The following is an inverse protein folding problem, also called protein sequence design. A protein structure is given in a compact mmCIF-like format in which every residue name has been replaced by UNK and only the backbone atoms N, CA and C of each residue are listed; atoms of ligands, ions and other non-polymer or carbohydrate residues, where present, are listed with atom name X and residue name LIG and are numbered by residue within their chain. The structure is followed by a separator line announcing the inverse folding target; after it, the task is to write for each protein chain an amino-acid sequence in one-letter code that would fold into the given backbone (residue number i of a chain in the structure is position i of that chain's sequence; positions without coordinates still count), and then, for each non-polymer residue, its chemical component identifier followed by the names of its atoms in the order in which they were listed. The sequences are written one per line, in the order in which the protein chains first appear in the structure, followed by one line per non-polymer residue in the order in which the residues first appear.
data_IF_573648703305
#
_entry.id   IF_573648703305
#
_cell.length_a   1.000
_cell.length_b   1.000
_cell.length_c   1.000
_cell.angle_alpha   90.00
_cell.angle_beta   90.00
_cell.angle_gamma   90.00
#
_symmetry.space_group_name_H-M   'P 1'
#
loop_
_entity.id
_entity.type
_entity.pdbx_description
1 polymer ?
#
# COMPACT_ATOMS: atom_id res chain seq x y z
N UNK A 1 24.81 28.91 0.42
CA UNK A 1 24.12 29.26 1.21
C UNK A 1 23.29 28.73 2.30
N UNK A 2 23.72 28.64 3.76
CA UNK A 2 22.89 28.09 4.64
C UNK A 2 21.31 28.44 4.65
N UNK A 3 20.37 27.35 4.55
CA UNK A 3 19.07 28.33 4.95
C UNK A 3 18.46 28.31 6.37
N UNK A 4 18.33 29.29 6.97
CA UNK A 4 17.88 29.48 8.23
C UNK A 4 16.43 28.50 9.11
N UNK A 5 16.39 28.40 9.83
CA UNK A 5 15.82 27.86 10.72
C UNK A 5 14.02 27.87 10.25
N UNK A 6 13.59 29.38 10.01
CA UNK A 6 12.45 29.28 9.67
C UNK A 6 11.88 29.34 8.03
N UNK A 7 12.92 29.34 7.43
CA UNK A 7 12.74 29.00 6.19
C UNK A 7 12.75 27.22 5.92
N UNK A 8 13.25 26.55 6.64
CA UNK A 8 13.50 24.82 6.68
C UNK A 8 11.72 24.63 7.76
N UNK A 9 11.49 25.51 8.47
CA UNK A 9 10.26 25.16 8.94
C UNK A 9 9.46 25.77 8.20
N UNK A 10 8.78 26.78 7.51
CA UNK A 10 8.01 27.07 6.79
C UNK A 10 8.36 25.86 5.34
N UNK A 11 9.17 26.03 5.10
CA UNK A 11 8.91 24.76 3.71
C UNK A 11 8.79 23.43 3.93
N UNK A 12 8.84 22.65 5.19
CA UNK A 12 8.50 21.83 5.88
C UNK A 12 6.93 22.12 6.32
N UNK A 13 6.12 22.57 6.55
CA UNK A 13 4.75 22.85 6.41
C UNK A 13 4.28 22.98 5.30
N UNK A 14 4.74 23.70 4.43
CA UNK A 14 4.86 23.42 3.09
C UNK A 14 4.43 22.54 2.39
N UNK A 15 5.35 21.62 3.00
CA UNK A 15 5.70 20.07 2.00
C UNK A 15 4.28 19.61 2.92
N UNK A 16 4.04 19.49 4.09
CA UNK A 16 2.60 18.94 4.41
C UNK A 16 1.99 18.58 4.34
N UNK A 17 1.52 20.08 3.95
CA UNK A 17 0.13 20.84 3.12
C UNK A 17 -0.43 19.42 1.73
N UNK A 18 0.92 19.58 1.29
CA UNK A 18 0.41 18.29 0.07
C UNK A 18 -0.62 17.19 0.37
N UNK A 19 -0.16 16.72 1.72
CA UNK A 19 -0.74 15.61 2.14
C UNK A 19 -1.96 16.17 2.05
N UNK A 20 -2.02 17.23 3.27
CA UNK A 20 -3.72 17.93 3.36
C UNK A 20 -4.34 17.58 1.80
N UNK A 21 -3.77 18.37 0.98
CA UNK A 21 -4.46 18.87 -0.36
C UNK A 21 -4.93 17.36 -1.22
N UNK A 22 -3.79 16.13 -1.22
CA UNK A 22 -4.25 14.79 -1.98
C UNK A 22 -5.23 14.53 -1.17
N UNK A 23 -4.85 14.28 0.39
CA UNK A 23 -6.08 13.38 1.26
C UNK A 23 -7.71 14.04 0.85
N UNK A 24 -8.29 15.77 0.20
CA UNK A 24 -9.31 16.04 0.18
C UNK A 24 -9.36 16.19 -1.16
N UNK A 25 -8.56 15.80 -2.23
CA UNK A 25 -8.80 15.56 -3.71
C UNK A 25 -9.47 14.36 -3.95
N UNK A 26 -8.26 13.68 -3.89
CA UNK A 26 -8.26 11.63 -3.54
C UNK A 26 -10.41 11.44 -2.71
N UNK A 27 -10.24 12.20 -1.54
CA UNK A 27 -11.73 12.06 -1.41
C UNK A 27 -13.11 12.46 -1.70
N UNK A 28 -12.83 13.07 -2.69
CA UNK A 28 -13.44 13.83 -3.20
C UNK A 28 -14.02 13.23 -4.57
N UNK A 29 -12.89 12.53 -5.01
CA UNK A 29 -13.08 11.87 -6.50
C UNK A 29 -13.19 10.23 -6.06
N UNK A 30 -12.64 10.08 -5.13
CA UNK A 30 -13.99 8.42 -4.59
C UNK A 30 -15.43 8.98 -4.52
N UNK A 31 -15.55 9.47 -3.72
CA UNK A 31 -16.91 10.13 -3.60
C UNK A 31 -17.70 10.32 -5.04
N UNK A 32 -17.15 10.69 -5.89
CA UNK A 32 -17.67 10.73 -7.14
C UNK A 32 -17.62 9.54 -8.38
N UNK A 33 -16.83 8.63 -7.65
CA UNK A 33 -16.79 7.00 -8.17
C UNK A 33 -17.88 6.19 -7.37
N UNK A 34 -18.31 6.69 -6.57
CA UNK A 34 -19.16 5.92 -5.62
C UNK A 34 -20.13 5.33 -6.00
N UNK A 35 -20.63 5.83 -6.64
CA UNK A 35 -22.38 5.39 -7.27
C UNK A 35 -22.32 4.50 -8.13
N UNK A 36 -22.99 3.57 -8.07
CA UNK A 36 -23.41 1.90 -8.24
C UNK A 36 -23.14 0.98 -7.23
N UNK A 37 -22.27 -0.01 -7.71
CA UNK A 37 -22.09 -1.01 -6.77
C UNK A 37 -21.54 -0.48 -5.08
N UNK A 38 -22.25 -1.76 -4.47
CA UNK A 38 -22.26 -1.06 -3.25
C UNK A 38 -20.70 -1.58 -2.33
N UNK A 39 -19.73 -2.79 -3.54
CA UNK A 39 -18.35 -2.47 -3.38
C UNK A 39 -17.50 -1.22 -3.28
N UNK A 40 -18.12 -0.08 -4.33
CA UNK A 40 -17.35 0.91 -4.12
C UNK A 40 -17.62 1.81 -2.97
N UNK A 41 -18.57 1.54 -2.62
CA UNK A 41 -18.95 2.70 -1.22
C UNK A 41 -18.19 1.35 -0.25
N UNK A 42 -17.67 0.45 0.30
CA UNK A 42 -16.85 -0.21 0.93
C UNK A 42 -15.48 0.63 0.80
N UNK A 43 -14.84 0.98 -0.62
CA UNK A 43 -13.87 1.34 -0.77
C UNK A 43 -13.96 3.26 -0.75
N UNK A 44 -14.88 3.82 -0.43
CA UNK A 44 -14.94 4.50 0.01
C UNK A 44 -14.86 5.31 1.39
N UNK A 45 -15.34 3.82 2.47
CA UNK A 45 -14.87 3.72 3.70
C UNK A 45 -14.33 3.50 4.57
N UNK A 46 -12.94 2.95 3.64
CA UNK A 46 -12.10 2.13 3.88
C UNK A 46 -10.89 3.26 3.13
N UNK A 47 -11.02 4.04 2.49
CA UNK A 47 -9.91 4.84 2.27
C UNK A 47 -10.18 6.43 2.79
N UNK A 48 -11.32 6.32 3.63
CA UNK A 48 -11.57 7.62 4.24
C UNK A 48 -11.17 7.18 5.98
N UNK A 49 -10.89 6.11 6.28
CA UNK A 49 -10.26 5.68 7.74
C UNK A 49 -8.59 5.92 7.31
N UNK A 50 -8.18 5.17 5.79
CA UNK A 50 -6.76 4.98 5.87
C UNK A 50 -6.41 6.81 6.04
N UNK A 51 -7.05 7.62 5.07
CA UNK A 51 -6.33 9.06 4.90
C UNK A 51 -6.61 9.84 6.28
N UNK A 52 -7.52 9.37 6.88
CA UNK A 52 -7.79 9.61 8.87
C UNK A 52 -6.26 10.06 9.29
N UNK A 53 -6.75 8.36 9.63
CA UNK A 53 -5.26 7.50 10.67
C UNK A 53 -4.12 8.28 9.86
N UNK A 54 -3.76 8.10 8.71
CA UNK A 54 -2.32 8.65 8.45
C UNK A 54 -1.77 10.28 8.28
N UNK A 55 -3.45 10.96 8.54
CA UNK A 55 -3.47 12.75 9.31
C UNK A 55 -3.18 12.56 10.36
N UNK A 56 -3.79 11.71 11.44
CA UNK A 56 -3.60 11.54 12.58
C UNK A 56 -2.26 11.38 13.09
N UNK A 57 -1.47 10.72 12.20
CA UNK A 57 -0.12 9.90 12.56
C UNK A 57 0.80 11.04 12.00
N UNK A 58 0.39 11.83 11.00
CA UNK A 58 1.32 12.91 10.25
C UNK A 58 1.98 13.39 11.37
N UNK A 59 3.23 14.56 10.78
CA UNK A 59 3.84 15.77 11.68
C UNK A 59 3.80 16.70 10.50
N UNK A 60 3.39 17.95 11.21
CA UNK A 60 1.76 18.26 12.43
C UNK A 60 1.15 16.99 11.71
N UNK A 61 0.06 17.13 12.91
CA UNK A 61 -1.15 16.11 12.86
C UNK A 61 -2.21 16.74 11.83
N UNK A 62 -3.22 16.38 11.25
CA UNK A 62 -4.24 16.74 10.55
C UNK A 62 -5.49 16.01 11.55
N UNK A 63 -6.52 16.57 11.64
CA UNK A 63 -8.10 16.44 12.21
C UNK A 63 -8.88 16.06 10.57
N UNK A 64 -9.69 14.85 10.72
CA UNK A 64 -10.60 15.05 9.61
C UNK A 64 -11.09 16.62 9.02
N UNK A 65 -11.84 17.35 10.07
CA UNK A 65 -12.04 18.52 9.62
C UNK A 65 -11.18 19.40 9.28
N UNK A 66 -9.97 19.18 9.22
CA UNK A 66 -8.93 19.61 8.51
C UNK A 66 -8.68 19.59 7.36
N UNK A 67 -8.56 18.31 7.11
CA UNK A 67 -8.60 17.72 5.89
C UNK A 67 -9.80 18.52 4.67
N UNK A 68 -11.41 18.08 4.98
CA UNK A 68 -12.34 18.15 4.35
C UNK A 68 -13.07 19.51 4.21
N UNK A 69 -12.72 20.04 5.90
CA UNK A 69 -13.33 20.82 5.61
C UNK A 69 -15.09 21.00 6.75
N UNK A 70 -16.13 21.94 7.01
CA UNK A 70 -16.96 21.80 7.85
C UNK A 70 -18.14 21.07 7.28
N UNK A 71 -18.30 21.76 6.02
CA UNK A 71 -19.22 21.23 5.37
C UNK A 71 -19.46 19.85 4.76
N UNK A 72 -18.04 19.51 4.26
CA UNK A 72 -18.62 17.59 3.70
C UNK A 72 -17.92 16.87 4.95
N UNK A 73 -17.51 17.63 6.31
CA UNK A 73 -16.96 16.47 7.43
C UNK A 73 -18.58 15.91 7.81
N UNK A 74 -19.74 16.96 7.83
CA UNK A 74 -21.10 16.68 8.43
C UNK A 74 -21.89 15.72 7.30
N UNK A 75 -21.67 15.52 5.97
CA UNK A 75 -22.14 14.74 5.33
C UNK A 75 -21.29 13.32 4.96
N UNK A 76 -20.12 13.59 5.31
CA UNK A 76 -19.05 12.20 5.14
C UNK A 76 -19.68 11.64 6.74
N UNK A 77 -19.43 12.49 8.11
CA UNK A 77 -19.84 11.97 9.00
C UNK A 77 -21.22 10.85 9.33
N UNK A 78 -22.56 11.33 8.08
CA UNK A 78 -23.79 10.95 7.95
C UNK A 78 -23.28 9.52 7.29
N UNK A 79 -22.85 9.82 6.04
CA UNK A 79 -22.84 8.74 5.44
C UNK A 79 -22.02 7.46 5.43
N UNK A 80 -21.04 8.03 6.12
CA UNK A 80 -19.14 6.79 6.47
C UNK A 80 -19.14 7.43 8.05
N UNK A 81 -19.98 6.83 8.94
CA UNK A 81 -19.60 7.15 10.32
C UNK A 81 -18.21 6.55 10.81
N UNK A 82 -18.07 5.14 10.55
CA UNK A 82 -17.29 4.35 10.97
C UNK A 82 -16.25 4.57 10.51
N UNK A 83 -15.36 5.32 9.77
CA UNK A 83 -14.09 5.50 9.92
C UNK A 83 -13.43 7.22 10.70
N UNK A 84 -14.60 8.05 11.01
CA UNK A 84 -14.71 8.94 12.36
C UNK A 84 -14.67 8.26 13.56
N UNK A 85 -15.56 7.26 13.66
CA UNK A 85 -15.03 6.25 15.08
C UNK A 85 -14.25 5.87 15.11
N UNK A 86 -13.26 5.10 14.40
CA UNK A 86 -12.20 4.43 14.49
C UNK A 86 -11.24 4.84 14.17
N UNK A 87 -10.41 5.74 13.26
CA UNK A 87 -9.36 6.15 12.47
C UNK A 87 -8.23 6.61 13.98
N UNK A 88 -8.86 6.53 14.99
CA UNK A 88 -7.88 6.93 16.24
C UNK A 88 -7.26 5.99 16.92
N UNK A 89 -8.40 4.75 16.48
CA UNK A 89 -8.22 3.55 17.58
C UNK A 89 -7.97 2.35 16.55
N UNK A 90 -8.67 2.00 15.93
CA UNK A 90 -7.86 0.61 14.48
C UNK A 90 -6.89 0.96 13.56
N UNK A 91 -6.43 -0.17 13.39
CA UNK A 91 -5.47 0.34 11.81
C UNK A 91 -5.83 -0.05 10.43
N UNK A 92 -5.32 0.87 9.31
CA UNK A 92 -5.62 0.41 8.39
C UNK A 92 -4.89 -1.05 7.70
N UNK A 93 -5.65 -1.86 6.66
CA UNK A 93 -5.22 -2.64 6.60
C UNK A 93 -4.08 -2.63 5.51
N UNK A 94 -4.45 -1.34 4.29
CA UNK A 94 -3.43 -1.44 3.43
C UNK A 94 -3.34 0.64 3.33
N UNK A 95 -2.84 1.08 2.23
CA UNK A 95 -2.56 2.52 1.56
C UNK A 95 -3.64 2.83 0.90
N UNK A 96 -4.16 4.03 0.91
CA UNK A 96 -5.04 5.04 0.62
C UNK A 96 -5.00 4.18 -1.12
N UNK A 97 -3.97 4.71 -1.76
CA UNK A 97 -3.62 4.67 -2.88
C UNK A 97 -4.19 2.79 -3.38
N UNK A 98 -4.23 1.71 -2.75
CA UNK A 98 -4.88 0.30 -2.94
C UNK A 98 -6.50 0.80 -3.05
N UNK A 99 -7.00 1.24 -1.96
CA UNK A 99 -8.37 1.34 -2.68
C UNK A 99 -8.49 2.44 -4.23
N UNK A 100 -8.20 3.36 -4.22
CA UNK A 100 -8.39 3.66 -5.15
C UNK A 100 -7.77 3.22 -6.45
N UNK A 101 -6.99 2.31 -6.48
CA UNK A 101 -6.67 1.29 -7.64
C UNK A 101 -8.00 0.10 -7.86
N UNK A 102 -8.19 -0.43 -6.84
CA UNK A 102 -9.82 -1.14 -6.96
C UNK A 102 -11.00 -0.63 -7.58
N UNK A 103 -10.75 0.87 -7.11
CA UNK A 103 -11.93 2.00 -7.62
C UNK A 103 -11.45 2.08 -9.47
N UNK A 104 -10.59 2.00 -9.58
CA UNK A 104 -10.29 2.47 -11.09
C UNK A 104 -10.43 0.71 -12.04
N UNK A 105 -9.73 -0.55 -11.00
CA UNK A 105 -10.52 -1.73 -11.77
C UNK A 105 -12.17 -1.61 -11.91
N UNK A 106 -12.47 -1.71 -10.54
CA UNK A 106 -14.38 -1.85 -10.58
C UNK A 106 -14.82 -0.58 -11.65
N UNK A 107 -14.40 0.48 -12.34
CA UNK A 107 -14.47 1.39 -12.69
C UNK A 107 -14.51 1.16 -14.51
N UNK A 108 -13.57 0.70 -14.97
CA UNK A 108 -12.68 0.35 -16.21
C UNK A 108 -12.98 -0.95 -16.28
N UNK A 109 -12.98 -2.26 -15.53
CA UNK A 109 -12.76 -3.64 -16.06
C UNK A 109 -11.41 -4.35 -15.83
N UNK A 110 -11.11 -5.20 -15.13
CA UNK A 110 -10.31 -5.97 -14.80
C UNK A 110 -9.37 -6.10 -16.03
N UNK A 111 -9.69 -6.38 -17.10
CA UNK A 111 -8.85 -6.70 -18.09
C UNK A 111 -8.35 -5.27 -18.91
N UNK A 112 -9.02 -4.22 -18.97
CA UNK A 112 -8.69 -3.37 -19.46
C UNK A 112 -7.56 -2.25 -18.85
N UNK A 113 -6.12 -3.09 -18.52
CA UNK A 113 -4.81 -2.60 -18.10
C UNK A 113 -4.66 -1.70 -18.83
N UNK A 114 -4.31 -1.02 -19.59
CA UNK A 114 -3.84 -0.25 -20.29
C UNK A 114 -4.76 0.98 -19.96
N UNK A 115 -6.02 0.93 -20.03
CA UNK A 115 -6.76 1.96 -19.34
C UNK A 115 -6.48 2.44 -18.36
N UNK A 116 -6.77 1.61 -17.48
CA UNK A 116 -6.33 1.13 -16.15
C UNK A 116 -4.79 2.31 -15.74
N UNK A 117 -3.97 1.32 -16.29
CA UNK A 117 -2.59 2.31 -16.33
C UNK A 117 -2.76 4.22 -16.64
N UNK A 118 -3.52 4.47 -17.83
CA UNK A 118 -3.72 5.83 -18.18
C UNK A 118 -4.32 6.43 -17.31
N UNK A 119 -5.67 5.85 -16.62
CA UNK A 119 -6.18 6.59 -15.16
C UNK A 119 -5.69 6.73 -14.78
N UNK A 120 -4.77 6.02 -13.92
CA UNK A 120 -3.97 6.36 -12.50
C UNK A 120 -3.08 7.72 -13.04
N UNK A 121 -1.96 7.62 -14.45
CA UNK A 121 -1.28 8.30 -14.93
C UNK A 121 -2.09 9.60 -14.61
N UNK A 122 -3.01 9.64 -15.50
CA UNK A 122 -4.02 11.14 -15.88
C UNK A 122 -4.08 11.80 -14.18
N UNK A 123 -5.23 10.63 -13.45
CA UNK A 123 -4.97 11.04 -12.35
C UNK A 123 -3.84 11.78 -11.16
N UNK A 124 -2.78 11.10 -11.46
CA UNK A 124 -1.37 11.40 -10.57
C UNK A 124 -0.96 12.49 -11.33
N UNK A 125 -1.30 13.00 -12.52
CA UNK A 125 -0.37 13.91 -13.56
C UNK A 125 -1.71 15.38 -13.27
N UNK A 126 -2.64 15.28 -13.17
CA UNK A 126 -3.78 16.84 -13.38
C UNK A 126 -4.17 16.76 -12.08
N UNK A 127 -4.20 15.77 -11.58
CA UNK A 127 -5.26 15.95 -10.02
C UNK A 127 -4.31 16.18 -8.80
N UNK A 128 -3.23 15.21 -8.50
CA UNK A 128 -2.80 15.24 -7.47
C UNK A 128 -1.27 15.84 -7.39
N UNK A 129 -0.96 16.77 -6.55
CA UNK A 129 0.21 17.32 -6.08
C UNK A 129 1.83 16.91 -5.74
N UNK A 130 2.52 16.77 -7.03
CA UNK A 130 4.26 16.20 -6.48
C UNK A 130 5.35 17.43 -6.44
N UNK A 131 4.93 17.90 -5.04
CA UNK A 131 6.02 18.99 -4.68
C UNK A 131 7.21 18.15 -4.27
N UNK A 132 8.56 18.70 -4.49
CA UNK A 132 9.71 18.57 -3.93
C UNK A 132 9.97 16.90 -3.25
N UNK A 133 10.02 16.14 -4.26
CA UNK A 133 10.17 14.93 -3.76
C UNK A 133 9.44 13.83 -2.93
N UNK A 134 8.08 14.61 -2.43
CA UNK A 134 7.48 13.96 -1.37
C UNK A 134 6.00 13.80 -2.01
N UNK A 135 5.73 12.37 -2.38
CA UNK A 135 4.46 12.17 -3.03
C UNK A 135 3.32 11.25 -1.96
N UNK A 136 2.78 12.59 -1.09
CA UNK A 136 2.40 11.90 0.07
C UNK A 136 0.78 11.17 -1.08
N UNK A 137 0.62 9.81 -0.73
CA UNK A 137 -0.85 9.32 -0.52
C UNK A 137 -0.95 9.38 -1.99
N UNK A 138 0.28 9.24 -3.09
CA UNK A 138 0.51 8.82 -4.46
C UNK A 138 1.78 7.55 -4.84
N UNK A 139 0.98 6.92 -4.58
CA UNK A 139 1.98 5.16 -5.90
C UNK A 139 2.30 5.84 -6.83
N UNK A 140 3.24 5.42 -7.29
CA UNK A 140 4.22 6.05 -8.51
C UNK A 140 4.21 4.39 -9.20
N UNK A 141 4.14 3.48 -8.40
CA UNK A 141 4.31 1.93 -8.90
C UNK A 141 2.96 1.14 -9.12
N UNK A 142 2.66 0.68 -9.78
CA UNK A 142 1.27 -0.82 -10.19
C UNK A 142 2.29 -2.03 -10.54
N UNK A 143 1.44 -3.04 -9.69
CA UNK A 143 2.14 -4.66 -9.89
C UNK A 143 0.91 -5.09 -10.67
N UNK A 144 1.15 -5.81 -12.02
CA UNK A 144 -0.01 -6.53 -12.30
C UNK A 144 0.44 -7.84 -12.41
N UNK A 145 -0.33 -8.85 -11.73
CA UNK A 145 -0.25 -10.42 -11.92
C UNK A 145 -1.16 -11.02 -12.46
N UNK A 146 -0.58 -12.25 -13.12
CA UNK A 146 -1.58 -13.08 -13.82
C UNK A 146 -1.72 -14.74 -13.89
N UNK A 147 -2.06 -15.30 -14.16
CA UNK A 147 -2.19 -16.81 -13.93
C UNK A 147 -1.42 -17.28 -15.07
N UNK A 148 -1.65 -16.88 -16.03
CA UNK A 148 -1.49 -16.66 -17.80
C UNK A 148 -1.43 -15.38 -18.87
N UNK A 149 -0.79 -15.46 -19.65
CA UNK A 149 -0.69 -14.40 -20.37
C UNK A 149 -1.28 -15.00 -21.71
N UNK A 150 -1.11 -16.41 -21.58
CA UNK A 150 -2.18 -17.17 -23.08
C UNK A 150 -4.01 -17.05 -23.09
N UNK A 151 -4.34 -17.28 -21.76
CA UNK A 151 -5.28 -17.19 -22.02
C UNK A 151 -6.45 -16.10 -21.26
N UNK A 152 -5.39 -15.11 -21.34
CA UNK A 152 -6.09 -13.87 -21.02
C UNK A 152 -7.00 -14.03 -19.61
N UNK A 153 -6.08 -14.47 -18.64
CA UNK A 153 -7.15 -14.57 -17.14
C UNK A 153 -6.61 -13.45 -16.36
N UNK A 154 -7.65 -14.06 -15.33
CA UNK A 154 -7.81 -12.42 -14.57
C UNK A 154 -6.33 -11.65 -13.39
N UNK A 155 -6.50 -10.57 -14.27
CA UNK A 155 -5.61 -9.97 -13.55
C UNK A 155 -5.58 -9.39 -11.92
N UNK A 156 -4.51 -9.22 -11.25
CA UNK A 156 -4.66 -8.88 -10.07
C UNK A 156 -3.81 -7.60 -9.37
N UNK A 157 -3.75 -6.60 -9.32
CA UNK A 157 -3.31 -5.18 -9.22
C UNK A 157 -3.01 -5.27 -7.47
N UNK A 158 -1.53 -4.21 -7.91
CA UNK A 158 -1.08 -4.28 -6.28
C UNK A 158 -0.47 -2.93 -6.80
N UNK A 159 -0.27 -2.02 -5.64
CA UNK A 159 0.55 -0.44 -5.82
C UNK A 159 1.57 -0.15 -4.73
N UNK A 160 2.83 0.56 -5.36
CA UNK A 160 3.75 0.70 -3.94
C UNK A 160 2.75 1.49 -2.60
N UNK A 161 3.41 1.26 -1.70
CA UNK A 161 3.07 1.88 -0.14
C UNK A 161 3.81 3.37 -0.56
N UNK A 162 2.91 4.05 -0.68
CA UNK A 162 2.49 5.81 -0.65
C UNK A 162 2.83 6.60 0.39
N UNK A 163 3.62 5.76 1.66
CA UNK A 163 3.34 6.78 2.71
C UNK A 163 5.27 7.26 3.10
N UNK A 164 5.05 7.96 4.21
CA UNK A 164 6.10 8.56 4.71
C UNK A 164 7.17 7.65 5.34
N UNK A 165 7.87 7.18 6.16
CA UNK A 165 9.29 6.09 6.59
C UNK A 165 8.16 5.02 7.55
N UNK A 166 7.93 6.07 8.82
CA UNK A 166 7.02 4.80 9.71
C UNK A 166 5.71 5.05 9.35
N UNK A 167 4.93 5.54 8.77
CA UNK A 167 3.30 5.14 8.19
C UNK A 167 3.81 4.03 7.29
N UNK A 168 4.61 3.96 6.01
CA UNK A 168 5.18 2.66 5.06
C UNK A 168 5.21 1.84 5.95
N UNK A 169 5.82 1.58 7.26
CA UNK A 169 6.43 0.61 7.86
C UNK A 169 5.47 -0.31 8.99
N UNK A 170 4.48 0.49 9.10
CA UNK A 170 3.21 0.31 9.76
C UNK A 170 1.90 -0.51 8.76
N UNK A 171 1.97 0.29 7.43
CA UNK A 171 1.03 -0.29 6.45
C UNK A 171 1.30 -1.51 6.08
N UNK A 172 2.91 -1.57 5.66
CA UNK A 172 3.93 -3.09 5.27
C UNK A 172 3.13 -3.89 6.52
N UNK A 173 3.14 -3.60 8.22
CA UNK A 173 3.24 -4.81 9.07
C UNK A 173 1.98 -5.22 9.16
N UNK A 174 0.88 -3.89 9.01
CA UNK A 174 -0.51 -4.32 8.94
C UNK A 174 -1.17 -5.18 8.06
N UNK A 175 -0.25 -4.89 6.81
CA UNK A 175 -0.79 -5.89 5.95
C UNK A 175 -0.08 -7.05 5.82
N UNK A 176 0.68 -7.65 6.38
CA UNK A 176 1.64 -8.82 6.63
C UNK A 176 0.50 -9.47 7.70
N UNK A 177 0.00 -9.00 8.66
CA UNK A 177 -0.36 -9.04 9.72
C UNK A 177 -2.46 -9.41 9.76
N UNK A 178 -2.32 -9.07 8.44
CA UNK A 178 -4.19 -8.56 8.31
C UNK A 178 -4.67 -8.91 6.88
N UNK A 179 -3.65 -8.42 6.11
CA UNK A 179 -4.57 -8.60 5.05
C UNK A 179 -3.59 -9.14 3.96
N UNK A 180 -2.97 -9.58 3.94
CA UNK A 180 -2.42 -10.44 2.65
C UNK A 180 -1.74 -11.28 2.53
N UNK A 181 -2.07 -12.17 1.36
CA UNK A 181 -1.68 -14.11 1.72
C UNK A 181 -0.60 -14.44 2.49
N UNK A 182 -0.85 -15.42 3.36
CA UNK A 182 -0.09 -15.94 3.42
C UNK A 182 1.18 -16.25 2.97
N UNK A 183 1.61 -16.54 1.90
CA UNK A 183 2.80 -17.36 1.35
C UNK A 183 3.44 -15.99 0.97
N UNK A 184 2.78 -14.68 0.77
CA UNK A 184 3.03 -13.61 0.60
C UNK A 184 3.28 -12.77 2.13
N UNK A 185 3.16 -12.74 3.09
CA UNK A 185 3.30 -12.14 4.31
C UNK A 185 4.32 -12.89 5.25
N UNK A 186 4.45 -14.40 4.81
CA UNK A 186 5.92 -15.00 5.17
C UNK A 186 6.74 -14.82 4.59
N UNK A 187 6.91 -14.62 2.99
CA UNK A 187 8.07 -14.23 2.54
C UNK A 187 8.71 -13.14 2.73
N UNK A 188 7.83 -11.72 3.03
CA UNK A 188 7.82 -10.13 3.64
C UNK A 188 8.92 -10.46 5.15
N UNK A 189 7.94 -11.38 6.13
CA UNK A 189 8.57 -11.74 7.57
C UNK A 189 9.80 -12.75 7.51
N UNK A 190 10.39 -13.03 6.41
CA UNK A 190 11.70 -13.72 6.22
C UNK A 190 12.61 -12.90 6.64
N UNK A 191 12.61 -11.36 6.50
CA UNK A 191 13.51 -10.06 6.37
C UNK A 191 13.15 -9.00 7.72
N UNK A 192 11.87 -8.42 7.12
CA UNK A 192 11.13 -7.19 8.10
C UNK A 192 11.40 -7.82 9.59
N UNK A 193 11.30 -6.87 10.42
CA UNK A 193 11.58 -5.68 10.25
C UNK A 193 12.91 -5.20 9.88
N UNK A 194 14.26 -6.21 9.84
CA UNK A 194 15.22 -5.78 9.26
C UNK A 194 15.06 -5.93 7.58
N UNK A 195 16.52 -5.56 7.49
CA UNK A 195 17.14 -6.01 5.86
C UNK A 195 17.65 -7.26 5.84
N UNK A 196 18.03 -8.11 6.69
CA UNK A 196 18.92 -9.51 6.98
C UNK A 196 18.05 -10.65 7.06
N UNK A 197 17.91 -11.56 6.62
CA UNK A 197 17.44 -12.68 6.42
C UNK A 197 17.28 -13.60 7.85
N UNK A 198 16.37 -13.91 7.88
CA UNK A 198 16.49 -14.18 9.37
C UNK A 198 17.32 -15.83 9.48
N UNK A 199 17.92 -16.44 10.10
CA UNK A 199 18.14 -17.62 10.49
C UNK A 199 17.34 -18.50 10.38
N UNK A 200 16.07 -18.41 11.28
CA UNK A 200 15.33 -19.30 11.88
C UNK A 200 14.09 -19.45 10.62
N UNK A 201 13.92 -18.73 9.98
CA UNK A 201 12.65 -18.94 9.56
C UNK A 201 13.27 -17.99 7.98
N UNK A 202 12.63 -18.79 6.94
CA UNK A 202 12.76 -18.52 5.59
C UNK A 202 11.22 -18.89 4.90
N UNK A 203 10.06 -18.08 4.40
CA UNK A 203 9.06 -17.87 3.94
C UNK A 203 9.08 -17.11 2.33
N UNK A 204 10.21 -17.51 1.95
CA UNK A 204 10.52 -16.55 0.93
C UNK A 204 9.99 -17.97 -0.22
N UNK A 205 9.34 -17.25 -1.64
CA UNK A 205 8.42 -17.87 -2.18
C UNK A 205 9.26 -17.99 -4.01
N UNK A 206 8.66 -18.92 -4.80
CA UNK A 206 8.93 -19.25 -6.19
C UNK A 206 7.53 -19.58 -7.05
N UNK A 207 7.62 -18.63 -7.80
CA UNK A 207 6.72 -18.68 -8.57
C UNK A 207 6.52 -19.40 -9.65
N UNK A 208 5.58 -20.39 -9.45
CA UNK A 208 5.39 -21.63 -10.97
C UNK A 208 5.75 -20.81 -12.59
N UNK A 209 5.96 -20.88 -13.23
CA UNK A 209 6.40 -21.17 -14.33
C UNK A 209 5.12 -20.33 -15.15
N UNK A 210 5.11 -19.63 -15.94
CA UNK A 210 3.97 -18.55 -17.06
C UNK A 210 3.02 -17.80 -16.04
N UNK A 211 4.02 -17.54 -14.30
CA UNK A 211 3.16 -16.73 -14.13
C UNK A 211 3.58 -15.50 -14.21
N UNK A 212 3.00 -14.75 -14.30
CA UNK A 212 3.54 -12.76 -14.92
C UNK A 212 3.47 -12.54 -13.38
N UNK A 213 4.46 -11.34 -13.41
CA UNK A 213 4.39 -10.37 -11.95
C UNK A 213 4.70 -9.12 -12.50
N UNK A 214 4.39 -8.30 -13.01
CA UNK A 214 5.16 -7.21 -14.40
C UNK A 214 4.91 -5.70 -13.09
N UNK A 215 5.79 -4.69 -13.01
CA UNK A 215 5.88 -3.97 -12.53
C UNK A 215 5.89 -2.47 -13.79
N UNK A 216 4.94 -1.11 -13.04
CA UNK A 216 5.32 -0.30 -14.16
C UNK A 216 5.07 1.37 -13.38
N UNK A 217 6.04 2.08 -14.39
CA UNK A 217 6.09 2.86 -13.35
C UNK A 217 4.86 4.09 -14.24
N UNK A 218 4.02 4.87 -12.98
CA UNK A 218 3.08 5.67 -13.74
C UNK A 218 3.48 7.07 -14.13
N UNK A 219 4.50 7.36 -14.10
CA UNK A 219 4.80 8.57 -14.57
C UNK A 219 5.49 8.15 -16.49
N UNK A 220 5.48 7.13 -16.53
CA UNK A 220 5.60 7.39 -18.12
C UNK A 220 5.30 5.74 -18.31
N UNK A 221 4.71 5.15 -18.14
CA UNK A 221 4.07 3.83 -17.87
C UNK A 221 5.51 2.49 -18.58
N UNK A 222 6.15 2.77 -17.89
CA UNK A 222 7.28 1.70 -18.65
C UNK A 222 7.46 0.88 -17.83
N UNK A 223 7.75 -0.35 -18.45
CA UNK A 223 8.02 -1.64 -17.51
C UNK A 223 9.35 -1.60 -16.21
N UNK A 224 9.04 -1.73 -15.31
CA UNK A 224 10.20 -1.79 -14.26
C UNK A 224 10.50 -3.19 -14.03
N UNK A 225 11.57 -3.62 -13.57
CA UNK A 225 12.38 -4.22 -13.26
C UNK A 225 12.08 -4.61 -12.13
N UNK A 226 12.38 -5.80 -11.42
CA UNK A 226 12.13 -6.45 -9.86
C UNK A 226 12.99 -5.83 -9.16
N UNK A 227 12.91 -4.48 -8.34
CA UNK A 227 13.84 -4.59 -7.26
C UNK A 227 14.81 -5.38 -6.34
N UNK A 228 15.99 -5.65 -5.76
CA UNK A 228 16.56 -6.36 -5.05
C UNK A 228 15.39 -7.16 -3.66
N UNK A 229 14.94 -6.46 -3.23
CA UNK A 229 13.69 -6.73 -2.23
C UNK A 229 13.05 -7.92 -2.53
N UNK A 230 12.49 -7.16 -4.33
CA UNK A 230 11.13 -8.26 -4.55
C UNK A 230 11.72 -9.62 -5.01
N UNK A 231 12.94 -9.35 -6.12
CA UNK A 231 13.53 -10.79 -5.88
C UNK A 231 13.99 -11.59 -5.37
N UNK A 232 14.41 -10.85 -3.69
CA UNK A 232 14.63 -12.09 -2.46
C UNK A 232 13.19 -12.52 -2.26
N UNK A 233 12.07 -11.89 -2.42
CA UNK A 233 11.07 -12.68 -1.52
C UNK A 233 10.39 -12.58 -2.53
N UNK A 234 10.31 -13.23 -3.81
CA UNK A 234 9.59 -13.90 -4.82
C UNK A 234 9.91 -14.41 -5.94
N UNK A 235 11.61 -14.46 -5.76
CA UNK A 235 12.30 -15.41 -6.97
C UNK A 235 11.76 -14.24 -8.28
N UNK A 236 11.86 -13.49 -8.64
CA UNK A 236 11.43 -12.73 -9.62
C UNK A 236 12.85 -12.32 -10.43
N UNK A 237 12.48 -12.91 -12.12
CA UNK A 237 13.53 -12.73 -12.44
C UNK A 237 13.60 -10.94 -13.27
N UNK A 238 14.74 -10.13 -13.37
CA UNK A 238 14.93 -9.68 -14.55
C UNK A 238 14.70 -9.55 -15.57
N UNK A 239 14.37 -8.33 -16.59
CA UNK A 239 14.40 -8.59 -17.61
C UNK A 239 15.69 -7.73 -18.47
N UNK A 240 16.16 -6.84 -17.89
CA UNK A 240 17.77 -6.14 -18.25
C UNK A 240 18.44 -6.20 -17.23
N UNK A 241 19.49 -6.03 -17.46
CA UNK A 241 20.83 -5.44 -16.39
C UNK A 241 20.29 -3.95 -15.65
N UNK A 242 19.98 -4.36 -14.73
CA UNK A 242 19.94 -3.30 -13.67
C UNK A 242 21.27 -2.79 -12.65
N UNK A 243 21.73 -1.71 -12.94
CA UNK A 243 22.55 -1.10 -11.52
C UNK A 243 21.47 -1.09 -10.58
N UNK A 244 21.97 -1.82 -9.32
CA UNK A 244 21.13 -1.69 -8.06
C UNK A 244 21.61 -0.11 -7.70
N UNK A 245 21.08 0.67 -7.34
CA UNK A 245 20.64 1.76 -6.61
C UNK A 245 20.42 1.70 -5.15
N UNK A 246 21.17 2.34 -4.09
CA UNK A 246 20.35 2.16 -2.42
C UNK A 246 19.07 2.01 -2.35
N UNK A 247 18.45 1.06 -2.05
CA UNK A 247 17.41 0.78 -1.49
C UNK A 247 16.91 1.13 -0.25
N UNK A 248 15.97 2.34 0.33
CA UNK A 248 15.91 2.98 1.80
C UNK A 248 14.35 2.72 2.58
N UNK A 249 13.90 1.49 1.84
CA UNK A 249 12.33 1.34 2.13
C UNK A 249 11.99 -0.35 2.75
N UNK A 250 11.19 -0.76 3.04
CA UNK A 250 11.41 -1.89 3.77
C UNK A 250 10.89 -2.71 2.94
N UNK A 251 11.37 -4.20 3.03
CA UNK A 251 10.74 -5.57 2.67
C UNK A 251 9.24 -5.37 2.66
N UNK A 252 8.57 -5.72 1.13
CA UNK A 252 6.70 -5.08 1.31
C UNK A 252 6.43 -4.05 0.74
N UNK A 253 7.37 -3.24 0.78
CA UNK A 253 6.60 -2.20 0.21
C UNK A 253 6.36 -1.99 -1.34
N UNK A 254 6.83 -3.28 -2.15
CA UNK A 254 6.95 -2.47 -3.30
C UNK A 254 5.53 -3.19 -3.93
N UNK A 255 4.79 -2.77 -4.71
CA UNK A 255 3.47 -2.87 -5.76
C UNK A 255 3.54 -4.34 -5.64
N UNK A 256 4.42 -5.34 -6.07
CA UNK A 256 4.18 -6.99 -6.17
C UNK A 256 3.68 -7.68 -4.68
N UNK A 257 4.08 -6.91 -3.68
CA UNK A 257 3.67 -7.92 -2.74
C UNK A 257 1.69 -7.97 -2.56
N UNK A 258 1.24 -6.38 -3.20
CA UNK A 258 -0.34 -6.70 -2.89
C UNK A 258 -0.49 -7.58 -3.93
N UNK A 259 -0.02 -7.13 -5.32
CA UNK A 259 -0.45 -7.62 -6.58
C UNK A 259 -0.35 -9.49 -6.51
N UNK A 260 0.71 -9.85 -6.04
CA UNK A 260 0.72 -11.54 -6.22
C UNK A 260 -0.14 -11.87 -4.36
N UNK A 261 -0.23 -11.39 -3.06
CA UNK A 261 -0.92 -11.49 -2.30
C UNK A 261 -3.07 -11.36 -2.80
N UNK A 262 -3.12 -10.47 -4.04
CA UNK A 262 -4.30 -10.60 -4.55
C UNK A 262 -4.19 -11.87 -5.43
N UNK A 263 -3.33 -12.24 -6.33
CA UNK A 263 -3.33 -13.23 -7.51
C UNK A 263 -3.57 -14.40 -6.62
N UNK A 264 -2.78 -14.93 -5.26
CA UNK A 264 -2.50 -16.06 -4.49
C UNK A 264 -4.10 -16.25 -3.94
N UNK A 265 -4.44 -15.29 -3.46
CA UNK A 265 -6.04 -15.30 -2.14
C UNK A 265 -6.79 -16.46 -3.50
N UNK A 266 -6.74 -15.97 -4.90
CA UNK A 266 -8.23 -15.64 -5.44
C UNK A 266 -7.42 -17.14 -6.46
N UNK A 267 -6.55 -17.29 -6.91
CA UNK A 267 -5.66 -18.15 -7.88
C UNK A 267 -5.55 -19.26 -7.18
N UNK A 268 -6.36 -20.50 -7.07
CA UNK A 268 -5.81 -21.56 -6.09
C UNK A 268 -4.62 -22.47 -6.10
N UNK A 269 -4.80 -22.62 -7.66
CA UNK A 269 -3.63 -23.95 -8.33
C UNK A 269 -2.74 -23.32 -8.79
N UNK A 270 -2.22 -21.69 -8.66
CA UNK A 270 -1.41 -20.89 -8.69
C UNK A 270 -0.81 -20.82 -7.23
N UNK A 271 -1.62 -20.38 -6.35
CA UNK A 271 -0.69 -20.80 -4.87
C UNK A 271 -0.50 -22.24 -4.64
N UNK A 272 -1.22 -23.29 -4.91
CA UNK A 272 -0.69 -24.99 -4.78
C UNK A 272 0.33 -24.99 -5.62
N UNK A 273 0.91 -24.69 -6.24
CA UNK A 273 2.30 -24.58 -7.20
C UNK A 273 2.88 -23.57 -6.90
N UNK A 274 2.89 -22.96 -5.86
CA UNK A 274 3.95 -22.09 -5.29
C UNK A 274 4.93 -22.91 -4.32
N UNK A 275 6.02 -22.36 -4.47
CA UNK A 275 6.88 -22.82 -3.68
C UNK A 275 7.27 -22.34 -2.71
N UNK A 276 7.23 -22.74 -1.71
CA UNK A 276 7.88 -22.23 -0.14
C UNK A 276 8.47 -22.82 0.33
N UNK A 277 9.97 -22.85 0.93
CA UNK A 277 10.18 -23.71 1.77
C UNK A 277 9.26 -24.15 3.12
N UNK A 278 10.07 -25.48 3.60
CA UNK A 278 8.93 -26.02 4.97
C UNK A 278 9.55 -25.25 6.36
N UNK A 279 8.94 -24.83 6.79
CA UNK A 279 9.14 -23.99 8.03
C UNK A 279 7.81 -25.03 9.38
N UNK A 280 8.57 -25.02 10.63
CA UNK A 280 7.87 -25.45 11.54
C UNK A 280 6.96 -24.31 12.18
N UNK A 281 5.47 -24.52 12.69
CA UNK A 281 5.02 -23.65 13.03
C UNK A 281 5.29 -22.53 13.82
N UNK A 282 6.14 -23.12 15.53
CA UNK A 282 6.47 -22.40 16.11
C UNK A 282 7.74 -20.81 15.47
N UNK A 283 8.50 -21.51 14.46
CA UNK A 283 9.18 -20.65 13.70
C UNK A 283 8.57 -18.99 12.97
N UNK A 284 7.28 -20.09 12.28
CA UNK A 284 6.53 -18.79 12.17
C UNK A 284 5.84 -17.78 12.67
N UNK A 285 5.47 -18.44 13.48
CA UNK A 285 4.63 -17.22 14.66
C UNK A 285 6.14 -16.90 15.52
N UNK A 286 6.84 -17.01 16.04
CA UNK A 286 8.09 -16.21 16.54
C UNK A 286 8.03 -14.89 14.83
N UNK A 287 8.40 -15.39 13.97
CA UNK A 287 8.81 -14.63 12.22
C UNK A 287 7.37 -13.40 12.98
N UNK A 288 5.93 -13.75 12.50
CA UNK A 288 4.75 -13.16 13.10
C UNK A 288 5.01 -12.14 14.40
N UNK A 289 5.79 -12.79 15.32
CA UNK A 289 5.48 -11.84 16.59
C UNK A 289 6.63 -10.86 16.33
N UNK A 290 7.70 -11.44 15.99
CA UNK A 290 8.42 -10.21 15.73
C UNK A 290 8.16 -9.01 14.70
N UNK A 291 7.37 -9.28 14.04
CA UNK A 291 6.49 -8.01 13.15
C UNK A 291 5.36 -7.40 13.89
N UNK A 292 4.28 -7.85 14.67
CA UNK A 292 3.68 -7.23 15.51
C UNK A 292 4.36 -6.38 16.40
N UNK A 293 5.75 -6.88 17.07
CA UNK A 293 6.17 -6.46 18.18
C UNK A 293 6.54 -5.17 17.30
N UNK A 294 7.44 -5.03 16.23
CA UNK A 294 7.60 -4.22 15.65
C UNK A 294 6.84 -3.20 15.12
N UNK A 295 5.49 -3.46 14.86
CA UNK A 295 4.24 -2.51 14.89
C UNK A 295 3.66 -1.69 15.95
N UNK A 296 3.77 -2.17 17.00
CA UNK A 296 3.54 -1.71 18.33
C UNK A 296 4.88 -0.89 18.81
N UNK A 297 5.84 -0.86 17.93
CA UNK A 297 7.10 -0.13 18.43
C UNK A 297 6.65 1.17 17.92
N UNK A 298 6.37 1.10 16.12
CA UNK A 298 5.82 1.84 15.53
C UNK A 298 4.91 2.71 15.95
N UNK A 299 3.89 2.20 16.35
CA UNK A 299 2.99 3.16 16.86
C UNK A 299 3.06 3.80 18.06
N UNK A 300 3.90 3.39 19.34
CA UNK A 300 4.48 4.04 20.25
C UNK A 300 5.03 5.02 19.75
N UNK A 301 5.76 5.26 18.96
CA UNK A 301 6.84 6.32 18.51
C UNK A 301 5.67 7.45 17.39
N UNK A 302 4.59 6.78 16.75
CA UNK A 302 3.46 8.10 16.18
C UNK A 302 2.47 8.07 17.12
N UNK A 303 2.95 7.75 18.72
CA UNK A 303 2.01 7.90 19.98
C UNK A 303 0.51 8.12 19.43
N UNK A 304 0.28 6.54 18.59
CA UNK A 304 -0.85 6.14 18.34
C UNK A 304 -1.35 5.22 19.32
N UNK A 305 -2.83 4.88 19.95
CA UNK A 305 -3.29 4.31 20.60
C UNK A 305 -4.05 2.66 19.82
N UNK A 306 -3.23 1.62 19.86
CA UNK A 306 -3.84 0.65 19.29
C UNK A 306 -4.28 -0.32 20.36
N UNK A 307 -6.20 -0.61 20.04
CA UNK A 307 -6.70 -1.49 20.97
C UNK A 307 -6.96 -3.07 19.84
N UNK A 308 -6.68 -3.67 21.78
CA UNK A 308 -6.64 -5.14 21.57
C UNK A 308 -6.04 -5.86 19.62
N UNK A 309 -5.00 -5.37 19.22
CA UNK A 309 -4.60 -5.72 17.88
C UNK A 309 -6.07 -5.88 16.97
N UNK A 310 -6.88 -4.40 17.27
CA UNK A 310 -7.83 -4.25 15.99
C UNK A 310 -7.25 -3.64 14.27
N UNK A 311 -7.79 -4.32 13.73
CA UNK A 311 -7.80 -3.74 12.65
C UNK A 311 -9.12 -3.33 11.64
N UNK A 312 -9.31 -2.42 10.87
CA UNK A 312 -10.35 -1.45 10.55
C UNK A 312 -10.82 -2.65 9.18
N UNK A 313 -12.29 -2.90 9.35
CA UNK A 313 -13.21 -3.49 8.75
C UNK A 313 -14.42 -2.17 8.44
N UNK A 314 -14.08 -1.87 6.86
CA UNK A 314 -15.34 -1.25 6.25
C UNK A 314 -16.55 -1.77 5.91
#
# INVERSE_FOLDING_TARGET
MEMSEQSRREEFLKTQEVFRSNAFKIINLMLKWRDGALRRKHLVDEIIHSIFFLGKINNPPYTPKSIVGVEMLTDLERDFPLPFQYYSSQLPKRGPFSCVMDMMVLLKGQGNEDQIKQSLRDLINDKLSKKKNKRFLVSTTICVSQKSTENNSVRYYGVSMSAGPNPRRILVAAACCSAWDEYVSDAVMTYYPDTVRKQYFDGTIKLPKGVRCDAFDLSDLDDKDPCKLCRNLFSLQVRTQIEEGEISWPYGNCAEAESLSNLLKNEKEVKEKTQQKSYNSEDRQRAKDSVLDELKTLLSEVKFKWKANDFYNP
#
